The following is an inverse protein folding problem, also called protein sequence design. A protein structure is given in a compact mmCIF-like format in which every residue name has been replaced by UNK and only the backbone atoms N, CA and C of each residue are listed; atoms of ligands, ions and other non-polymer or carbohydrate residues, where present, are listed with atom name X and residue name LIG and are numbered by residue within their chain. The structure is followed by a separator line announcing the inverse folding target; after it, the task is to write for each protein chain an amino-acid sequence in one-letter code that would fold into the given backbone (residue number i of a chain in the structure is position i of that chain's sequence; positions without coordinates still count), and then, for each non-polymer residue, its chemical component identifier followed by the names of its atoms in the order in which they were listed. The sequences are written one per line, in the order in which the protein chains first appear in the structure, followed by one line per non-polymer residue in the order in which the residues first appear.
data_IF_687161920029
#
_entry.id   IF_687161920029
#
_cell.length_a   1.000
_cell.length_b   1.000
_cell.length_c   1.000
_cell.angle_alpha   90.00
_cell.angle_beta   90.00
_cell.angle_gamma   90.00
#
_symmetry.space_group_name_H-M   'P 1'
#
loop_
_entity.id
_entity.type
_entity.pdbx_description
1 polymer ?
#
# COMPACT_ATOMS: atom_id res chain seq x y z
N UNK A 1 2.92 -1.78 20.52
CA UNK A 1 2.36 -2.06 19.22
C UNK A 1 1.53 -1.42 18.89
N UNK A 2 1.50 -0.83 17.58
CA UNK A 2 0.42 0.74 17.52
C UNK A 2 -1.14 -0.37 16.60
N UNK A 3 -1.86 -1.04 17.29
CA UNK A 3 -2.86 -2.02 16.92
C UNK A 3 -3.78 -0.85 16.02
N UNK A 4 -3.77 0.02 16.36
CA UNK A 4 -4.60 1.05 15.49
C UNK A 4 -4.24 1.46 13.77
N UNK A 5 -2.47 1.46 13.97
CA UNK A 5 -1.95 1.40 12.24
C UNK A 5 -2.03 -0.10 11.81
N UNK A 6 -2.13 -0.93 12.25
CA UNK A 6 -1.98 -2.28 11.58
C UNK A 6 -3.43 -2.52 11.30
N UNK A 7 -4.78 -2.50 12.41
CA UNK A 7 -5.99 -2.30 11.27
C UNK A 7 -6.31 -1.36 9.87
N UNK A 8 -5.50 0.17 10.35
CA UNK A 8 -5.78 0.54 9.07
C UNK A 8 -4.73 0.24 7.09
N UNK A 9 -3.42 -0.53 7.80
CA UNK A 9 -2.89 -0.81 6.88
C UNK A 9 -3.50 -2.45 6.28
N UNK A 10 -4.51 -3.26 7.27
CA UNK A 10 -4.76 -4.26 6.79
C UNK A 10 -6.48 -3.96 5.95
N UNK A 11 -7.07 -3.06 6.25
CA UNK A 11 -7.96 -2.33 5.43
C UNK A 11 -8.11 -2.05 4.26
N UNK A 12 -6.62 -1.34 4.28
CA UNK A 12 -6.02 -0.67 2.81
C UNK A 12 -5.58 -1.66 2.22
N UNK A 13 -4.66 -2.72 2.50
CA UNK A 13 -4.79 -4.01 1.88
C UNK A 13 -6.19 -4.58 1.34
N UNK A 14 -7.10 -4.76 2.27
CA UNK A 14 -8.40 -5.33 1.35
C UNK A 14 -9.19 -4.28 0.01
N UNK A 15 -8.63 -2.82 0.12
CA UNK A 15 -9.65 -2.16 -0.67
C UNK A 15 -7.99 -2.50 -1.83
N UNK A 16 -7.02 -2.39 -1.67
CA UNK A 16 -5.85 -2.36 -3.02
C UNK A 16 -6.44 -3.76 -3.25
N UNK A 17 -6.69 -5.07 -2.92
CA UNK A 17 -7.12 -6.31 -3.50
C UNK A 17 -8.42 -6.20 -4.34
N UNK A 18 -9.46 -5.08 -4.42
CA UNK A 18 -10.60 -4.55 -4.40
C UNK A 18 -10.13 -4.39 -5.86
N UNK A 19 -9.55 -2.97 -5.79
CA UNK A 19 -9.05 -2.04 -6.92
C UNK A 19 -8.07 -2.46 -7.42
N UNK A 20 -6.98 -3.43 -7.31
CA UNK A 20 -6.10 -4.51 -8.50
C UNK A 20 -6.86 -5.51 -8.67
N UNK A 21 -7.73 -6.13 -7.94
CA UNK A 21 -8.55 -7.40 -8.06
C UNK A 21 -7.59 -8.57 -8.85
N UNK A 22 -7.22 -9.16 -10.01
CA UNK A 22 -6.85 -9.94 -10.58
C UNK A 22 -5.57 -9.71 -11.09
N UNK A 23 -4.76 -8.69 -10.82
CA UNK A 23 -3.87 -8.07 -11.31
C UNK A 23 -2.65 -8.21 -10.27
N UNK A 24 -2.75 -8.66 -8.90
CA UNK A 24 -1.67 -9.44 -7.79
C UNK A 24 -1.56 -10.75 -8.35
N UNK A 25 -0.92 -10.89 -9.27
CA UNK A 25 -0.32 -12.32 -9.57
C UNK A 25 0.87 -12.38 -9.31
N UNK A 26 1.87 -11.47 -9.62
CA UNK A 26 3.59 -11.69 -9.52
C UNK A 26 4.26 -10.45 -8.50
N UNK A 27 4.93 -10.75 -8.30
CA UNK A 27 6.04 -9.83 -7.66
C UNK A 27 6.18 -8.84 -7.78
N UNK A 28 7.04 -8.60 -9.04
CA UNK A 28 6.89 -7.71 -10.04
C UNK A 28 5.56 -6.14 -10.20
N UNK A 29 4.36 -6.76 -10.28
CA UNK A 29 3.63 -5.97 -10.33
C UNK A 29 3.07 -5.17 -9.38
N UNK A 30 3.25 -5.99 -7.77
CA UNK A 30 2.84 -5.47 -7.06
C UNK A 30 4.26 -4.68 -6.37
N UNK A 31 5.03 -4.21 -7.16
CA UNK A 31 6.51 -3.89 -7.07
C UNK A 31 6.19 -2.36 -8.12
N UNK A 32 5.61 -2.74 -9.06
CA UNK A 32 5.23 -1.30 -9.79
C UNK A 32 4.48 -0.60 -8.81
N UNK A 33 3.37 -1.46 -8.14
CA UNK A 33 1.92 -0.68 -7.49
C UNK A 33 2.36 0.07 -6.48
N UNK A 34 3.44 -0.40 -5.60
CA UNK A 34 4.42 0.24 -4.42
C UNK A 34 4.88 1.91 -4.67
N UNK A 35 5.31 1.37 -5.99
CA UNK A 35 5.91 2.56 -6.72
C UNK A 35 5.48 3.55 -7.07
N UNK A 36 4.38 3.85 -7.52
CA UNK A 36 3.25 4.43 -7.77
C UNK A 36 2.44 5.22 -6.38
N UNK A 37 2.11 4.43 -5.78
CA UNK A 37 1.41 4.99 -3.99
C UNK A 37 2.96 5.56 -3.14
N UNK A 38 4.04 5.02 -3.53
CA UNK A 38 5.01 5.94 -3.14
C UNK A 38 5.13 7.64 -4.15
N UNK A 39 4.58 7.82 -5.30
CA UNK A 39 4.79 8.68 -6.03
C UNK A 39 3.30 9.64 -4.95
N UNK A 40 2.32 9.49 -4.83
CA UNK A 40 1.36 9.81 -4.78
C UNK A 40 1.63 10.77 -2.75
N UNK A 41 1.87 9.68 -2.18
CA UNK A 41 2.61 10.06 -0.91
C UNK A 41 3.38 11.60 -0.87
N UNK A 42 4.79 11.28 -2.06
CA UNK A 42 5.44 12.56 -2.62
C UNK A 42 4.61 13.19 -2.89
N UNK A 43 3.66 13.16 -3.96
CA UNK A 43 2.55 14.53 -4.31
C UNK A 43 2.12 14.80 -3.17
N UNK A 44 1.29 14.18 -1.91
CA UNK A 44 0.78 14.77 -0.88
C UNK A 44 1.44 15.17 0.09
N UNK A 45 2.54 14.99 0.29
CA UNK A 45 3.34 16.29 0.91
C UNK A 45 4.28 17.67 0.41
N UNK A 46 4.46 16.73 -1.08
CA UNK A 46 4.89 18.07 -1.75
C UNK A 46 4.19 19.46 -2.36
N UNK A 47 2.41 19.18 -1.96
CA UNK A 47 1.66 19.78 -2.35
C UNK A 47 0.40 19.83 -0.69
N UNK A 48 1.18 19.74 0.45
CA UNK A 48 0.36 19.85 1.86
C UNK A 48 -0.89 19.53 1.96
N UNK A 49 -1.67 18.59 1.07
CA UNK A 49 -2.76 18.01 1.03
C UNK A 49 -3.38 18.03 2.69
N UNK A 50 -2.45 18.00 3.28
CA UNK A 50 -2.76 17.89 4.71
C UNK A 50 -2.42 16.70 5.24
N UNK A 51 -2.72 16.13 6.89
CA UNK A 51 -2.03 15.10 7.36
C UNK A 51 -3.07 13.98 7.28
N UNK A 52 -4.45 13.98 7.12
CA UNK A 52 -5.54 12.63 6.89
C UNK A 52 -5.02 11.96 5.28
N UNK A 53 -4.63 12.96 4.28
CA UNK A 53 -4.55 12.81 3.06
C UNK A 53 -2.98 11.80 3.23
N UNK A 54 -1.97 12.70 3.12
CA UNK A 54 -0.39 12.21 3.79
C UNK A 54 -0.76 10.70 4.82
N UNK A 55 -1.41 10.59 5.38
CA UNK A 55 -1.53 9.48 6.29
C UNK A 55 -2.03 8.40 5.69
N UNK A 56 -2.93 8.43 4.68
CA UNK A 56 -3.98 7.62 3.84
C UNK A 56 -3.16 7.17 2.67
N UNK A 57 -2.10 7.75 1.95
CA UNK A 57 -1.02 7.55 0.84
C UNK A 57 0.07 6.52 1.33
N UNK A 58 0.38 6.92 2.70
CA UNK A 58 1.06 6.21 3.80
C UNK A 58 1.06 4.89 3.98
N UNK A 59 -0.51 4.51 4.50
CA UNK A 59 -0.87 3.69 4.59
C UNK A 59 -1.14 2.36 3.20
N UNK A 60 -1.62 3.08 2.51
CA UNK A 60 -1.93 2.43 0.72
C UNK A 60 -0.51 1.68 0.62
N UNK A 61 0.69 2.84 0.57
CA UNK A 61 1.69 2.38 0.18
C UNK A 61 2.26 1.26 1.14
N UNK A 62 2.24 0.98 2.13
CA UNK A 62 2.55 -0.09 3.26
C UNK A 62 1.91 -1.44 2.94
N UNK A 63 0.48 -1.07 2.95
CA UNK A 63 -0.66 -2.61 2.34
C UNK A 63 -0.25 -3.11 1.38
N UNK A 64 0.50 -2.60 -0.15
CA UNK A 64 0.85 -3.26 -0.97
C UNK A 64 2.61 -3.81 -0.45
N UNK A 65 3.26 -3.12 0.14
CA UNK A 65 4.51 -3.39 0.60
C UNK A 65 4.31 -5.31 1.63
N UNK A 66 3.08 -4.91 2.23
CA UNK A 66 2.89 -5.99 3.11
C UNK A 66 2.48 -7.54 2.13
N UNK A 67 1.62 -6.68 1.22
CA UNK A 67 1.06 -7.89 0.42
C UNK A 67 2.45 -8.22 -0.64
N UNK A 68 3.36 -7.67 -0.79
CA UNK A 68 4.39 -8.15 -1.78
C UNK A 68 5.42 -8.86 -1.33
N UNK A 69 5.52 -8.79 0.40
CA UNK A 69 6.09 -9.22 1.18
C UNK A 69 5.24 -10.66 1.62
N UNK A 70 4.22 -10.89 1.67
CA UNK A 70 3.17 -12.25 1.43
C UNK A 70 3.70 -13.17 0.65
N UNK A 71 3.64 -12.51 -1.16
CA UNK A 71 3.89 -12.96 -1.89
C UNK A 71 5.30 -13.52 -2.06
N UNK A 72 6.01 -12.82 -1.30
CA UNK A 72 7.37 -13.50 -1.77
C UNK A 72 7.51 -14.63 -1.25
N UNK A 73 7.34 -14.81 0.19
CA UNK A 73 7.09 -15.60 1.31
C UNK A 73 6.52 -16.81 0.70
N UNK A 74 5.41 -16.91 0.21
CA UNK A 74 4.65 -18.13 -0.44
C UNK A 74 5.40 -18.61 -1.79
N UNK A 75 6.36 -17.85 -2.69
CA UNK A 75 6.74 -18.54 -3.65
C UNK A 75 8.27 -19.26 -2.71
N UNK A 76 8.78 -18.95 -2.10
CA UNK A 76 9.81 -19.38 -1.19
C UNK A 76 9.94 -20.74 -0.34
#
# INVERSE_FOLDING_TARGET
MNYGLIKRIDAEREVAIQKWGATDRTPEILLNAVTEEVGEVAHAINHNEGVAVIQQEIVEAMGVLARLYEMVEQEL
#
